data_IF_247091261548
#
_entry.id   IF_247091261548
#
_cell.length_a   1.000
_cell.length_b   1.000
_cell.length_c   1.000
_cell.angle_alpha   90.00
_cell.angle_beta   90.00
_cell.angle_gamma   90.00
#
_symmetry.space_group_name_H-M   'P 1'
#
loop_
_entity.id
_entity.type
_entity.pdbx_description
1 polymer ?
#
# COMPACT_ATOMS: atom_id res chain seq x y z
N UNK A 1 21.30 -26.59 14.98
CA UNK A 1 19.88 -26.35 14.38
C UNK A 1 19.78 -26.68 13.01
N UNK A 2 19.21 -27.61 12.79
CA UNK A 2 19.35 -28.15 11.42
C UNK A 2 18.53 -27.63 10.12
N UNK A 3 17.68 -26.58 10.60
CA UNK A 3 17.12 -25.63 9.58
C UNK A 3 18.44 -25.80 8.36
N UNK A 4 17.71 -26.01 7.18
CA UNK A 4 18.30 -25.36 6.25
C UNK A 4 17.79 -24.27 5.34
N UNK A 5 18.92 -23.26 5.15
CA UNK A 5 18.70 -21.67 4.67
C UNK A 5 18.91 -21.71 2.93
N UNK A 6 18.65 -21.59 2.04
CA UNK A 6 18.69 -21.48 0.87
C UNK A 6 19.39 -19.74 0.61
N UNK A 7 20.67 -19.99 0.03
CA UNK A 7 21.41 -18.36 -0.02
C UNK A 7 22.20 -18.51 -1.14
N UNK A 8 22.43 -17.43 -1.72
CA UNK A 8 23.72 -16.69 -2.38
C UNK A 8 24.78 -16.36 -1.51
N UNK A 9 25.95 -16.60 -2.32
CA UNK A 9 27.38 -16.57 -1.91
C UNK A 9 27.84 -15.34 -2.55
N UNK A 10 28.74 -14.89 -2.26
CA UNK A 10 29.72 -13.86 -3.33
C UNK A 10 29.94 -14.25 -4.71
N UNK A 11 29.47 -15.73 -4.81
CA UNK A 11 29.79 -16.12 -6.51
C UNK A 11 28.52 -16.12 -7.23
N UNK A 12 26.78 -15.53 -6.66
CA UNK A 12 25.91 -16.02 -6.83
C UNK A 12 24.97 -17.26 -6.98
N UNK A 13 26.04 -18.36 -6.72
CA UNK A 13 25.69 -19.60 -6.40
C UNK A 13 24.29 -20.04 -5.38
N UNK A 14 22.90 -20.35 -5.91
CA UNK A 14 22.29 -20.84 -4.59
C UNK A 14 22.51 -22.15 -3.79
N UNK A 15 22.96 -22.00 -2.80
CA UNK A 15 23.53 -23.24 -2.03
C UNK A 15 22.52 -23.30 -1.13
N UNK A 16 22.04 -24.19 -0.56
CA UNK A 16 21.34 -25.14 0.79
C UNK A 16 22.50 -25.33 2.04
N UNK A 17 22.06 -23.99 3.31
CA UNK A 17 23.48 -24.40 4.37
C UNK A 17 22.62 -24.17 5.10
N UNK A 18 22.97 -24.97 6.44
CA UNK A 18 22.80 -24.77 8.15
C UNK A 18 23.28 -23.32 8.61
N UNK A 19 22.30 -22.49 9.67
CA UNK A 19 22.89 -21.35 10.39
C UNK A 19 24.67 -21.61 10.51
N UNK A 20 24.86 -22.97 11.08
CA UNK A 20 25.66 -23.59 12.09
C UNK A 20 27.12 -23.47 10.44
N UNK A 21 26.84 -23.73 9.57
CA UNK A 21 27.67 -23.95 8.36
C UNK A 21 27.72 -22.04 8.28
N UNK A 22 26.82 -21.30 8.24
CA UNK A 22 27.33 -20.29 7.46
C UNK A 22 28.03 -19.43 8.80
N UNK A 23 28.11 -19.62 9.86
CA UNK A 23 28.73 -18.96 11.24
C UNK A 23 30.06 -19.76 10.89
N UNK A 24 30.54 -20.64 10.78
CA UNK A 24 31.95 -21.38 10.20
C UNK A 24 32.21 -20.46 9.08
N UNK A 25 31.99 -20.47 8.19
CA UNK A 25 32.33 -19.47 6.84
C UNK A 25 32.51 -18.00 7.28
N UNK A 26 31.86 -17.72 8.16
CA UNK A 26 31.65 -16.19 8.54
C UNK A 26 30.96 -15.37 8.23
N UNK A 27 29.79 -14.59 9.01
CA UNK A 27 28.62 -14.25 8.57
C UNK A 27 28.81 -12.89 7.51
N UNK A 28 30.06 -12.41 7.61
CA UNK A 28 30.45 -11.02 6.91
C UNK A 28 31.74 -11.00 5.96
N UNK A 29 31.83 -10.86 4.97
CA UNK A 29 33.26 -10.61 4.31
C UNK A 29 34.14 -9.97 4.79
N UNK A 30 34.15 -8.50 5.30
CA UNK A 30 35.03 -7.71 6.15
C UNK A 30 34.20 -6.79 7.07
N UNK A 31 35.09 -5.92 7.91
CA UNK A 31 34.12 -5.29 8.92
C UNK A 31 33.53 -4.20 8.10
N UNK A 32 33.84 -3.92 7.64
CA UNK A 32 33.26 -2.81 6.22
C UNK A 32 32.31 -3.81 4.72
N UNK A 33 32.47 -4.14 4.89
CA UNK A 33 31.69 -5.17 3.54
C UNK A 33 30.22 -5.31 4.34
N UNK A 34 29.14 -5.74 3.52
CA UNK A 34 27.65 -6.40 3.42
C UNK A 34 28.05 -7.85 3.98
N UNK A 35 27.13 -8.12 4.09
CA UNK A 35 26.94 -10.07 4.62
C UNK A 35 27.17 -10.46 2.90
N UNK A 36 27.69 -12.12 3.94
CA UNK A 36 28.20 -12.86 2.92
C UNK A 36 27.30 -13.60 1.81
N UNK A 37 25.87 -14.05 2.49
CA UNK A 37 24.99 -14.91 2.60
C UNK A 37 23.72 -13.56 2.30
N UNK A 38 23.29 -13.64 0.84
CA UNK A 38 21.61 -13.14 0.40
C UNK A 38 20.62 -14.24 0.53
N UNK A 39 19.99 -13.94 1.00
CA UNK A 39 18.84 -14.86 0.98
C UNK A 39 18.07 -14.42 -0.29
N UNK A 40 17.40 -15.84 -1.16
CA UNK A 40 16.40 -15.24 -2.17
C UNK A 40 15.40 -14.54 -1.13
N UNK A 41 14.67 -13.62 -1.81
CA UNK A 41 13.38 -13.12 -1.94
C UNK A 41 12.62 -14.18 -2.56
N UNK A 42 11.23 -14.30 -1.61
CA UNK A 42 10.33 -14.97 -1.76
C UNK A 42 9.86 -14.30 -3.49
N UNK A 43 9.06 -14.80 -3.85
CA UNK A 43 7.89 -14.11 -4.81
C UNK A 43 6.92 -13.83 -4.44
N UNK A 44 5.99 -13.16 -5.09
CA UNK A 44 4.69 -12.85 -4.54
C UNK A 44 4.00 -13.80 -4.76
N UNK A 45 3.27 -14.16 -3.67
CA UNK A 45 1.79 -15.10 -3.18
C UNK A 45 1.03 -14.81 -3.74
N UNK A 46 0.73 -15.69 -4.47
CA UNK A 46 -0.47 -15.56 -5.91
C UNK A 46 -2.07 -15.81 -4.92
N UNK A 47 -2.70 -15.24 -5.06
CA UNK A 47 -4.36 -15.78 -4.92
C UNK A 47 -5.11 -15.51 -5.93
N UNK A 48 -6.77 -15.57 -6.21
CA UNK A 48 -7.11 -15.39 -7.23
C UNK A 48 -7.94 -14.19 -6.86
N UNK A 49 -8.33 -13.67 -8.36
CA UNK A 49 -8.50 -12.20 -8.04
C UNK A 49 -9.92 -12.58 -7.55
N UNK A 50 -10.50 -11.01 -6.81
CA UNK A 50 -11.51 -11.31 -5.67
C UNK A 50 -12.68 -10.34 -5.96
N UNK A 51 -14.22 -10.82 -5.79
CA UNK A 51 -14.89 -9.23 -6.08
C UNK A 51 -14.95 -8.65 -5.15
N UNK A 52 -14.44 -7.33 -4.88
CA UNK A 52 -14.37 -6.74 -3.71
C UNK A 52 -15.68 -5.44 -4.06
N UNK A 53 -15.85 -4.62 -2.95
CA UNK A 53 -16.91 -4.07 -3.17
C UNK A 53 -16.62 -3.13 -3.50
N UNK A 54 -15.48 -2.30 -3.57
CA UNK A 54 -14.55 -0.56 -4.00
C UNK A 54 -13.38 -1.13 -4.52
N UNK A 55 -13.17 -0.62 -5.73
CA UNK A 55 -11.97 -0.89 -6.46
C UNK A 55 -10.77 -0.34 -5.56
N UNK A 56 -9.73 -1.60 -5.31
CA UNK A 56 -8.83 -1.09 -4.19
C UNK A 56 -7.71 0.02 -4.57
N UNK A 57 -7.33 0.77 -5.37
CA UNK A 57 -7.18 2.00 -5.38
C UNK A 57 -7.79 2.72 -4.54
N UNK A 58 -9.04 3.47 -4.94
CA UNK A 58 -9.70 4.11 -4.24
C UNK A 58 -9.90 3.97 -2.83
N UNK A 59 -9.79 2.22 -2.52
CA UNK A 59 -10.11 2.33 -0.99
C UNK A 59 -8.27 2.26 -0.37
N UNK A 60 -7.14 2.15 -1.09
CA UNK A 60 -5.79 2.87 -0.42
C UNK A 60 -6.00 3.97 -0.42
N UNK A 61 -6.27 5.26 -1.45
CA UNK A 61 -6.01 6.22 -1.83
C UNK A 61 -7.15 7.10 -0.29
N UNK A 62 -8.25 6.47 0.46
CA UNK A 62 -9.18 6.77 1.09
C UNK A 62 -8.53 6.36 2.52
N UNK A 63 -7.96 5.11 2.73
CA UNK A 63 -6.57 5.08 3.80
C UNK A 63 -6.22 5.81 4.06
N UNK A 64 -4.96 6.41 2.86
CA UNK A 64 -4.50 7.34 3.22
C UNK A 64 -4.89 8.80 3.63
N UNK A 65 -5.16 9.88 2.35
CA UNK A 65 -5.66 11.01 2.40
C UNK A 65 -7.56 11.29 2.69
N UNK A 66 -7.95 10.47 2.42
CA UNK A 66 -9.45 10.32 2.27
C UNK A 66 -10.54 11.00 3.96
N UNK A 67 -11.08 11.60 4.07
CA UNK A 67 -12.33 11.65 4.84
C UNK A 67 -13.40 11.00 5.24
N UNK A 68 -13.10 9.44 5.41
CA UNK A 68 -14.52 8.61 5.73
C UNK A 68 -15.25 9.01 6.85
N UNK A 69 -15.24 10.25 7.47
CA UNK A 69 -16.27 10.47 8.66
C UNK A 69 -17.25 11.56 8.11
N UNK A 70 -17.06 11.95 7.16
CA UNK A 70 -17.94 12.79 6.72
C UNK A 70 -19.19 12.33 5.88
N UNK A 71 -20.54 12.92 5.51
CA UNK A 71 -21.53 12.15 4.87
C UNK A 71 -20.87 12.41 3.21
N UNK A 72 -20.55 13.37 3.12
CA UNK A 72 -19.91 13.27 1.57
C UNK A 72 -18.55 12.72 1.02
N UNK A 73 -18.31 12.11 0.33
CA UNK A 73 -17.25 11.30 0.01
C UNK A 73 -15.71 12.46 -0.77
N UNK A 74 -14.44 12.71 0.42
CA UNK A 74 -13.85 13.59 -0.02
C UNK A 74 -12.36 13.38 0.12
N UNK A 75 -11.33 14.17 -0.41
CA UNK A 75 -10.39 13.68 -0.72
C UNK A 75 -9.71 14.28 -0.31
N UNK A 76 -8.34 14.84 0.28
CA UNK A 76 -7.13 15.95 0.69
C UNK A 76 -6.18 15.87 -0.13
N UNK A 77 -5.94 16.33 -1.33
CA UNK A 77 -4.56 15.83 -2.41
C UNK A 77 -4.56 17.27 -2.96
N UNK A 78 -3.15 17.57 -2.74
CA UNK A 78 -2.29 18.70 -3.70
C UNK A 78 -1.71 17.68 -5.49
N UNK A 79 -2.03 16.30 -5.28
CA UNK A 79 -1.76 15.78 -6.86
C UNK A 79 -3.14 15.79 -7.49
N UNK A 80 -3.24 16.46 -8.49
CA UNK A 80 -4.66 16.28 -9.36
C UNK A 80 -4.26 15.20 -10.61
N UNK A 81 -3.74 14.61 -10.66
CA UNK A 81 -3.27 13.17 -11.61
C UNK A 81 -4.03 11.78 -10.25
N UNK A 82 -3.82 12.06 -9.15
CA UNK A 82 -4.67 10.93 -8.03
C UNK A 82 -6.19 11.44 -7.52
N UNK A 83 -6.36 13.06 -7.74
CA UNK A 83 -7.92 13.28 -8.24
C UNK A 83 -8.55 12.70 -9.47
N UNK A 84 -7.77 12.84 -10.10
CA UNK A 84 -8.85 12.56 -11.55
C UNK A 84 -8.73 11.09 -11.52
N UNK A 85 -7.95 10.16 -11.03
CA UNK A 85 -7.66 8.59 -11.49
C UNK A 85 -9.07 7.88 -10.45
N UNK A 86 -9.24 8.64 -9.47
CA UNK A 86 -10.13 8.36 -8.05
C UNK A 86 -11.40 8.56 -9.07
N UNK A 87 -11.60 10.49 -9.57
CA UNK A 87 -12.93 10.56 -10.42
C UNK A 87 -13.32 9.40 -11.50
N UNK A 88 -12.28 9.14 -11.94
CA UNK A 88 -12.17 7.93 -13.65
C UNK A 88 -13.04 6.54 -12.64
N UNK A 89 -12.46 6.18 -11.93
CA UNK A 89 -12.57 4.74 -11.17
C UNK A 89 -14.18 4.82 -10.61
N UNK A 90 -14.23 6.14 -10.11
CA UNK A 90 -15.82 6.20 -9.84
C UNK A 90 -16.61 6.63 -10.72
N UNK A 91 -16.41 6.47 -11.70
CA UNK A 91 -17.39 7.08 -12.96
C UNK A 91 -18.04 8.25 -12.34
N UNK A 92 -17.17 9.44 -11.82
CA UNK A 92 -17.74 10.98 -11.27
C UNK A 92 -16.56 11.85 -12.10
N UNK A 93 -17.02 13.09 -11.37
CA UNK A 93 -16.03 14.20 -12.12
C UNK A 93 -15.52 14.55 -10.60
N UNK A 94 -14.94 15.73 -10.46
CA UNK A 94 -14.53 15.78 -8.64
C UNK A 94 -14.44 17.27 -9.41
N UNK A 95 -14.80 18.22 -7.64
CA UNK A 95 -15.12 19.59 -7.56
C UNK A 95 -14.01 19.98 -6.62
N UNK A 96 -13.59 20.92 -6.87
CA UNK A 96 -12.68 21.36 -5.55
C UNK A 96 -13.89 22.25 -4.34
N UNK A 97 -13.46 21.89 -3.25
CA UNK A 97 -14.51 22.68 -2.43
C UNK A 97 -14.44 23.83 -1.99
N UNK A 98 -13.14 24.61 -2.32
CA UNK A 98 -12.10 25.80 -1.56
C UNK A 98 -11.36 25.66 -2.55
N UNK A 99 -10.79 27.07 -3.17
CA UNK A 99 -9.81 27.58 -4.08
C UNK A 99 -8.58 27.50 -2.79
N UNK A 100 -9.03 27.49 -1.90
CA UNK A 100 -7.70 28.03 -0.69
C UNK A 100 -7.29 26.45 0.09
N UNK A 101 -8.12 25.39 -0.32
CA UNK A 101 -7.86 24.04 0.45
C UNK A 101 -7.80 22.95 -0.76
N UNK A 102 -6.81 21.67 -0.39
CA UNK A 102 -6.47 20.78 -1.29
C UNK A 102 -7.60 20.06 -0.86
N UNK A 103 -9.20 19.84 -0.81
CA UNK A 103 -10.54 19.05 -0.49
C UNK A 103 -10.55 18.98 -1.60
N UNK A 104 -11.31 18.02 -2.36
CA UNK A 104 -11.71 17.16 -3.22
C UNK A 104 -13.35 16.89 -2.65
N UNK A 105 -14.03 17.06 -3.64
CA UNK A 105 -15.52 15.89 -3.30
C UNK A 105 -15.86 15.58 -5.17
N UNK A 106 -16.53 13.89 -4.64
CA UNK A 106 -16.39 13.84 -5.84
C UNK A 106 -18.63 13.78 -6.34
N UNK A 107 -19.00 13.92 -7.47
CA UNK A 107 -19.83 14.05 -7.83
C UNK A 107 -20.17 13.12 -9.38
N UNK A 108 -21.25 12.82 -8.86
CA UNK A 108 -22.36 11.60 -10.04
C UNK A 108 -23.45 12.45 -10.38
N UNK A 109 -23.83 12.35 -11.96
CA UNK A 109 -24.76 13.01 -12.06
C UNK A 109 -26.08 14.21 -11.51
N UNK A 110 -24.32 15.08 -11.01
CA UNK A 110 -25.22 16.53 -10.16
C UNK A 110 -25.09 16.66 -8.89
N UNK A 111 -24.80 15.09 -8.40
CA UNK A 111 -25.15 15.30 -6.78
C UNK A 111 -24.05 14.56 -6.46
N UNK A 112 -23.38 15.15 -5.09
CA UNK A 112 -22.26 14.67 -4.40
C UNK A 112 -22.66 13.45 -3.83
N UNK A 113 -21.42 12.50 -4.17
CA UNK A 113 -21.46 11.03 -3.78
C UNK A 113 -20.83 10.88 -2.28
N UNK A 114 -21.98 10.11 -1.96
CA UNK A 114 -22.03 10.02 -0.38
C UNK A 114 -20.80 8.94 0.05
N UNK A 115 -19.91 9.44 1.51
CA UNK A 115 -19.26 8.09 1.74
C UNK A 115 -19.83 6.62 2.07
N UNK A 116 -20.82 6.63 2.18
CA UNK A 116 -22.17 5.36 2.82
C UNK A 116 -22.18 4.80 1.35
N UNK A 117 -22.25 5.48 0.20
CA UNK A 117 -22.44 4.63 -1.35
C UNK A 117 -21.48 4.04 -1.61
N UNK A 118 -20.23 4.09 -1.19
CA UNK A 118 -19.01 3.69 -1.61
C UNK A 118 -18.59 2.78 -0.80
N UNK A 119 -18.48 2.93 0.42
CA UNK A 119 -17.66 1.96 1.94
C UNK A 119 -18.80 1.57 2.32
N UNK A 120 -20.38 1.31 2.42
CA UNK A 120 -21.21 0.66 3.11
C UNK A 120 -20.77 -0.96 3.36
N UNK A 121 -20.49 -1.78 2.89
CA UNK A 121 -20.00 -2.42 3.19
C UNK A 121 -18.93 -2.75 3.89
N UNK A 122 -17.80 -2.23 3.87
CA UNK A 122 -16.53 -2.05 4.32
C UNK A 122 -16.47 -0.93 5.42
N UNK A 123 -17.45 -0.29 5.68
CA UNK A 123 -17.56 0.89 6.60
C UNK A 123 -17.01 0.93 8.13
N UNK A 124 -16.47 -0.32 8.66
CA UNK A 124 -15.70 -0.91 10.34
C UNK A 124 -15.12 -0.83 9.81
N UNK A 125 -14.08 -0.93 8.71
CA UNK A 125 -12.94 -1.04 8.64
C UNK A 125 -12.22 0.45 7.90
N UNK A 126 -12.81 1.78 7.36
CA UNK A 126 -12.28 2.67 6.82
C UNK A 126 -13.06 3.80 6.99
N UNK A 127 -14.37 4.18 7.91
CA UNK A 127 -15.26 5.35 7.97
C UNK A 127 -14.35 5.39 9.98
N UNK A 128 -13.27 5.07 10.61
CA UNK A 128 -12.75 5.09 11.44
C UNK A 128 -11.83 6.58 11.45
N UNK A 129 -11.04 6.79 12.96
CA UNK A 129 -10.45 7.88 13.13
C UNK A 129 -8.35 7.47 12.24
N UNK A 130 -7.74 8.57 11.99
CA UNK A 130 -6.92 7.82 11.46
C UNK A 130 -5.67 6.65 12.04
N UNK A 131 -6.02 6.96 13.58
CA UNK A 131 -5.23 6.04 14.14
C UNK A 131 -5.93 4.38 14.06
N UNK A 132 -7.24 4.27 13.80
CA UNK A 132 -7.93 3.08 13.69
C UNK A 132 -8.31 2.63 12.47
N UNK A 133 -7.69 3.15 11.47
CA UNK A 133 -8.17 3.19 9.54
C UNK A 133 -7.14 1.38 9.63
N UNK A 134 -8.01 0.48 8.97
CA UNK A 134 -7.66 -0.94 8.76
C UNK A 134 -7.58 -1.13 7.50
N UNK A 135 -7.21 -2.39 6.74
CA UNK A 135 -7.29 -2.70 5.58
C UNK A 135 -8.01 -4.01 5.69
N UNK A 136 -9.17 -3.97 4.47
CA UNK A 136 -10.38 -5.74 4.92
C UNK A 136 -9.32 -6.62 4.62
N UNK A 137 -9.52 -7.52 5.27
CA UNK A 137 -9.03 -8.89 5.02
C UNK A 137 -8.68 -9.08 3.92
N UNK A 138 -9.99 -9.11 2.99
CA UNK A 138 -10.32 -9.75 1.55
C UNK A 138 -9.61 -9.08 0.70
N UNK A 139 -8.90 -7.72 1.11
CA UNK A 139 -8.25 -6.64 0.26
C UNK A 139 -6.52 -7.39 0.11
N UNK A 140 -6.21 -7.71 1.60
CA UNK A 140 -5.07 -8.58 1.69
C UNK A 140 -4.83 -9.92 1.05
N UNK A 141 -6.15 -10.56 0.94
CA UNK A 141 -6.09 -11.63 0.09
C UNK A 141 -6.60 -11.81 -1.37
N UNK A 142 -6.34 -10.75 -1.46
CA UNK A 142 -6.71 -10.84 -3.15
C UNK A 142 -5.26 -10.90 -4.18
N UNK A 143 -6.02 -10.55 -5.43
CA UNK A 143 -4.80 -10.89 -6.71
C UNK A 143 -3.99 -10.39 -6.65
N UNK A 144 -2.76 -10.26 -7.32
CA UNK A 144 -1.65 -9.44 -6.90
C UNK A 144 -1.75 -7.93 -7.55
N UNK A 145 -2.74 -7.65 -8.83
CA UNK A 145 -3.34 -6.87 -9.04
C UNK A 145 -3.84 -6.15 -8.02
N UNK A 146 -4.65 -6.60 -7.16
CA UNK A 146 -5.46 -5.73 -6.78
C UNK A 146 -4.73 -5.79 -5.36
N UNK A 147 -4.03 -5.95 -4.97
CA UNK A 147 -2.92 -5.63 -4.05
C UNK A 147 -1.74 -4.69 -4.17
N UNK A 148 -1.38 -4.58 -5.60
CA UNK A 148 -0.77 -3.71 -6.24
C UNK A 148 -1.35 -2.03 -6.10
N UNK A 149 -2.60 -2.52 -6.47
CA UNK A 149 -3.65 -1.09 -7.25
C UNK A 149 -3.57 -0.62 -5.25
N UNK A 150 -4.01 -1.29 -4.35
CA UNK A 150 -4.48 -0.99 -3.18
C UNK A 150 -3.51 -0.41 -2.43
N UNK A 151 -1.96 -0.48 -3.00
CA UNK A 151 -0.49 -0.43 -2.40
C UNK A 151 -0.26 1.11 -3.11
N UNK A 152 -0.45 1.22 -4.22
CA UNK A 152 -0.39 2.39 -5.48
C UNK A 152 -1.76 3.08 -4.89
N UNK A 153 -2.73 2.90 -4.52
CA UNK A 153 -3.42 4.17 -3.86
C UNK A 153 -3.16 4.89 -2.46
N UNK A 154 -2.06 4.50 -1.58
CA UNK A 154 -1.49 4.54 -0.50
C UNK A 154 -0.69 5.05 -0.62
N UNK A 155 0.76 4.83 -1.36
CA UNK A 155 1.68 5.39 -1.70
C UNK A 155 1.42 6.97 -2.14
N UNK A 156 0.47 6.86 -3.58
CA UNK A 156 0.14 8.01 -4.11
C UNK A 156 -0.81 9.17 -3.22
N UNK A 157 -0.63 8.89 -1.78
CA UNK A 157 -0.93 9.88 -0.97
C UNK A 157 -0.20 9.57 0.24
N UNK A 158 -0.10 8.73 1.36
CA UNK A 158 0.93 9.06 2.17
C UNK A 158 2.29 8.30 2.02
N UNK A 159 2.46 8.21 0.85
CA UNK A 159 4.10 7.32 0.56
C UNK A 159 5.42 8.54 0.17
N UNK A 160 6.27 8.31 0.18
CA UNK A 160 7.71 8.80 -0.57
C UNK A 160 8.23 8.17 -1.18
N UNK A 161 9.01 8.69 -1.56
CA UNK A 161 10.02 8.17 -2.41
C UNK A 161 11.44 9.29 -2.38
N UNK A 162 12.60 8.38 -1.78
CA UNK A 162 13.98 8.81 -1.52
C UNK A 162 14.57 8.79 -2.87
N UNK A 163 14.81 9.96 -3.78
CA UNK A 163 15.86 9.95 -4.35
C UNK A 163 17.46 10.09 -3.99
N UNK A 164 18.09 9.80 -2.96
CA UNK A 164 19.07 10.05 -1.78
C UNK A 164 19.52 8.56 -1.61
N UNK A 165 18.49 7.64 -1.64
CA UNK A 165 18.71 6.36 -1.23
C UNK A 165 18.27 5.41 -2.02
N UNK A 166 19.05 5.30 -3.26
CA UNK A 166 18.27 4.14 -4.30
C UNK A 166 16.97 4.25 -4.41
N UNK A 167 16.13 5.21 -4.58
CA UNK A 167 14.85 4.84 -4.77
C UNK A 167 13.75 4.01 -3.51
N UNK A 168 14.36 4.76 -2.36
CA UNK A 168 13.31 3.89 -1.33
C UNK A 168 12.66 4.41 -1.29
N UNK A 169 11.01 3.70 -1.22
CA UNK A 169 9.62 4.12 -1.05
C UNK A 169 9.80 3.60 0.30
N UNK A 170 8.98 4.62 1.31
CA UNK A 170 8.74 4.70 2.45
C UNK A 170 7.05 4.95 2.20
N UNK A 171 5.93 4.33 3.83
CA UNK A 171 5.22 4.71 3.93
C UNK A 171 4.45 5.24 5.38
N UNK A 172 4.03 6.43 5.96
CA UNK A 172 4.13 6.72 7.14
C UNK A 172 2.75 6.66 7.27
N UNK A 173 2.03 6.51 8.68
CA UNK A 173 0.72 6.07 9.34
C UNK A 173 0.68 6.10 10.84
N UNK A 174 -0.78 6.22 11.17
CA UNK A 174 -0.38 6.64 12.73
C UNK A 174 -1.24 5.47 12.86
N UNK A 175 -1.64 4.60 12.17
CA UNK A 175 -2.60 3.32 12.68
C UNK A 175 -1.58 2.34 12.81
N UNK A 176 -1.97 1.23 13.30
CA UNK A 176 -1.06 0.41 13.71
C UNK A 176 -1.42 -1.02 12.56
N UNK A 177 -2.73 -1.29 12.29
CA UNK A 177 -3.19 -2.46 11.29
C UNK A 177 -3.07 -1.68 9.99
N UNK A 178 -2.69 -0.16 9.35
CA UNK A 178 -2.29 0.14 8.14
C UNK A 178 -0.80 0.05 8.09
#
# INVERSE_FOLDING_TARGET
DEHIWPCYTSKKNLKNLTLQEMMEKGIRISAKSGGRFRMPINGCVEFPEKALPVHPYILGAFLGDGCCKERYLTLSSNDLPVVEKVAKLLNATAEKLSENNYSWRFMKGGKAITTKEVFDDIASWVMRGSNEKAIPTDYLHGSRDQRIALLQGLFDTDGSVSSKSNGSASFSTTSLEL
#
